data_IF_693275343765
#
_entry.id   IF_693275343765
#
_cell.length_a   1.000
_cell.length_b   1.000
_cell.length_c   1.000
_cell.angle_alpha   90.00
_cell.angle_beta   90.00
_cell.angle_gamma   90.00
#
_symmetry.space_group_name_H-M   'P 1'
#
loop_
_entity.id
_entity.type
_entity.pdbx_description
1 polymer ?
#
# COMPACT_ATOMS: atom_id res chain seq x y z
N UNK A 1 41.01 19.16 -79.67
CA UNK A 1 41.44 20.07 -78.24
C UNK A 1 40.12 20.49 -77.84
N UNK A 2 38.41 20.44 -77.28
CA UNK A 2 37.58 21.43 -77.46
C UNK A 2 36.49 20.11 -76.28
N UNK A 3 37.27 19.61 -74.88
CA UNK A 3 35.87 19.24 -74.49
C UNK A 3 36.40 19.51 -72.71
N UNK A 4 37.11 19.91 -72.30
CA UNK A 4 37.66 20.07 -70.70
C UNK A 4 37.39 21.55 -69.85
N UNK A 5 36.51 22.41 -70.89
CA UNK A 5 35.88 23.32 -70.17
C UNK A 5 34.69 23.88 -70.02
N UNK A 6 34.41 22.40 -69.96
CA UNK A 6 32.62 22.73 -69.23
C UNK A 6 32.25 21.72 -68.16
N UNK A 7 33.13 21.26 -67.89
CA UNK A 7 33.17 20.71 -66.28
C UNK A 7 33.60 21.12 -65.29
N UNK A 8 34.57 22.53 -65.61
CA UNK A 8 34.95 23.40 -64.34
C UNK A 8 33.78 24.39 -64.05
N UNK A 9 33.02 24.66 -64.97
CA UNK A 9 32.24 25.88 -64.98
C UNK A 9 30.88 25.26 -63.77
N UNK A 10 30.70 23.92 -64.36
CA UNK A 10 29.20 23.23 -63.65
C UNK A 10 29.80 23.17 -61.80
N UNK A 11 31.18 22.88 -61.53
CA UNK A 11 31.38 22.78 -60.13
C UNK A 11 31.32 23.99 -59.30
N UNK A 12 32.06 25.57 -60.11
CA UNK A 12 31.46 26.34 -59.26
C UNK A 12 30.37 26.89 -58.50
N UNK A 13 29.22 26.31 -59.54
CA UNK A 13 27.27 26.90 -58.78
C UNK A 13 26.76 26.25 -58.04
N UNK A 14 27.60 24.43 -57.47
CA UNK A 14 26.54 24.40 -56.91
C UNK A 14 27.53 24.44 -54.93
N UNK A 15 28.45 25.47 -54.73
CA UNK A 15 28.75 25.65 -53.57
C UNK A 15 28.59 26.84 -53.09
N UNK A 16 27.40 27.84 -53.42
CA UNK A 16 27.19 29.33 -52.78
C UNK A 16 25.51 28.77 -52.01
N UNK A 17 24.76 27.53 -52.27
CA UNK A 17 23.74 27.64 -51.73
C UNK A 17 23.11 26.79 -50.26
N UNK A 18 24.19 26.50 -49.51
CA UNK A 18 24.09 25.97 -47.73
C UNK A 18 24.54 27.02 -46.93
N UNK A 19 23.55 28.42 -46.66
CA UNK A 19 23.59 29.35 -45.97
C UNK A 19 22.40 28.48 -44.93
N UNK A 20 22.68 27.83 -44.15
CA UNK A 20 21.52 27.13 -43.10
C UNK A 20 21.55 28.20 -42.04
N UNK A 21 20.49 29.21 -42.27
CA UNK A 21 20.05 29.86 -41.04
C UNK A 21 19.81 28.46 -40.33
N UNK A 22 20.71 28.52 -39.14
CA UNK A 22 20.27 27.79 -37.72
C UNK A 22 19.45 29.55 -37.25
N UNK A 23 18.03 29.39 -37.52
CA UNK A 23 16.90 30.23 -36.49
C UNK A 23 17.12 29.21 -35.40
N UNK A 24 18.09 29.64 -34.28
CA UNK A 24 17.78 28.94 -32.44
C UNK A 24 16.35 28.76 -32.74
N UNK A 25 15.90 27.94 -32.41
CA UNK A 25 14.25 27.75 -32.11
C UNK A 25 14.51 28.89 -30.41
N UNK A 26 13.88 29.71 -30.60
CA UNK A 26 13.27 30.55 -29.31
C UNK A 26 13.25 29.17 -28.22
N UNK A 27 13.71 29.07 -27.69
CA UNK A 27 12.81 28.04 -26.61
C UNK A 27 12.54 28.94 -25.85
N UNK A 28 11.11 29.39 -26.28
CA UNK A 28 10.26 29.55 -25.17
C UNK A 28 9.76 27.97 -24.74
N UNK A 29 10.45 28.01 -23.27
CA UNK A 29 10.54 27.04 -21.88
C UNK A 29 8.53 27.47 -21.71
N UNK A 30 8.20 27.24 -22.08
CA UNK A 30 6.42 26.95 -22.62
C UNK A 30 6.49 26.36 -21.20
N UNK A 31 6.10 26.88 -19.62
CA UNK A 31 5.84 26.57 -18.83
C UNK A 31 4.80 26.06 -18.41
N UNK A 32 4.62 24.58 -19.16
CA UNK A 32 3.72 24.30 -19.35
C UNK A 32 2.56 23.97 -17.86
N UNK A 33 1.50 24.87 -17.92
CA UNK A 33 0.55 25.15 -16.87
C UNK A 33 -0.40 23.96 -16.71
N UNK A 34 0.15 23.17 -16.08
CA UNK A 34 -0.21 21.86 -15.21
C UNK A 34 -1.85 22.35 -14.83
N UNK A 35 -2.63 21.38 -15.69
CA UNK A 35 -4.58 21.47 -15.04
C UNK A 35 -4.68 20.79 -13.88
N UNK A 36 -3.47 20.25 -13.42
CA UNK A 36 -3.85 18.69 -12.60
C UNK A 36 -2.61 18.89 -11.75
N UNK A 37 -2.37 18.22 -10.68
CA UNK A 37 -1.23 18.24 -9.43
C UNK A 37 -0.69 16.50 -10.49
N UNK A 38 0.63 16.41 -10.33
CA UNK A 38 1.07 15.13 -10.05
C UNK A 38 0.26 13.83 -9.15
N UNK A 39 0.33 13.19 -9.78
CA UNK A 39 0.27 11.78 -8.34
C UNK A 39 1.74 11.55 -7.49
N UNK A 40 1.01 11.77 -6.33
CA UNK A 40 2.25 11.09 -5.25
C UNK A 40 2.84 10.11 -5.73
N UNK A 41 4.33 9.86 -5.89
CA UNK A 41 5.24 8.76 -6.11
C UNK A 41 5.72 7.99 -4.38
N UNK A 42 6.31 7.18 -5.32
CA UNK A 42 6.99 6.60 -4.15
C UNK A 42 6.06 5.88 -2.68
N UNK A 43 4.98 5.75 -3.34
CA UNK A 43 3.71 4.94 -2.24
C UNK A 43 4.06 4.22 -1.82
N UNK A 44 4.40 3.85 -0.71
CA UNK A 44 5.10 3.17 0.55
C UNK A 44 3.56 2.07 1.69
N UNK A 45 3.62 1.38 1.82
CA UNK A 45 2.46 0.72 2.95
C UNK A 45 3.62 -0.43 3.59
N UNK A 46 4.29 0.52 5.19
CA UNK A 46 5.26 -0.38 5.99
C UNK A 46 3.96 -0.54 7.24
N UNK A 47 4.25 -1.66 7.62
CA UNK A 47 3.53 -2.62 8.83
C UNK A 47 4.32 -1.72 10.23
N UNK A 48 3.58 -2.01 10.85
CA UNK A 48 3.61 -1.30 12.61
C UNK A 48 2.70 -2.23 13.32
N UNK A 49 3.28 -2.83 14.35
CA UNK A 49 2.81 -3.30 15.25
C UNK A 49 1.70 -4.24 14.98
N UNK A 50 1.71 -4.96 13.65
CA UNK A 50 1.18 -6.22 13.27
C UNK A 50 0.07 -5.20 12.59
N UNK A 51 -1.19 -4.64 13.38
CA UNK A 51 -1.90 -4.66 12.19
C UNK A 51 -2.22 -3.19 12.34
N UNK A 52 -1.35 -2.28 12.24
CA UNK A 52 -0.94 -0.64 11.66
C UNK A 52 -0.72 -0.96 10.45
N UNK A 53 -0.45 0.44 9.84
CA UNK A 53 -0.19 0.79 8.59
C UNK A 53 0.65 2.02 8.60
N UNK A 54 1.58 2.48 8.23
CA UNK A 54 1.90 3.92 8.08
C UNK A 54 2.78 3.66 6.86
N UNK A 55 1.80 4.70 5.63
CA UNK A 55 1.64 4.92 4.69
C UNK A 55 2.98 6.42 4.58
N UNK A 56 3.55 6.05 3.58
CA UNK A 56 4.45 7.49 2.91
C UNK A 56 4.95 7.70 1.31
N UNK A 57 4.39 8.52 1.43
CA UNK A 57 5.02 9.10 -0.39
C UNK A 57 5.65 10.45 -0.69
N UNK A 58 5.79 10.23 -1.71
CA UNK A 58 6.74 11.71 -2.01
C UNK A 58 5.94 12.80 -2.37
N UNK A 59 6.12 14.27 -1.48
CA UNK A 59 5.08 14.96 -1.58
C UNK A 59 5.16 16.00 -2.70
N UNK A 60 3.89 16.42 -2.82
CA UNK A 60 3.30 16.36 -4.61
C UNK A 60 3.52 18.02 -4.51
N UNK A 61 4.21 18.45 -5.50
CA UNK A 61 4.36 20.69 -5.73
C UNK A 61 3.22 20.47 -5.42
N UNK A 62 2.21 22.36 -5.21
CA UNK A 62 1.46 23.08 -5.20
C UNK A 62 0.46 22.00 -4.20
N UNK A 63 0.37 20.91 -4.19
CA UNK A 63 -0.38 19.92 -3.13
C UNK A 63 -0.70 20.82 -1.76
N UNK A 64 -2.02 21.38 -1.45
CA UNK A 64 -2.09 21.47 0.35
C UNK A 64 -2.95 20.70 0.79
N UNK A 65 -3.18 19.12 0.25
CA UNK A 65 -3.60 17.87 1.05
C UNK A 65 -3.26 16.85 0.43
N UNK A 66 -3.65 15.83 1.30
CA UNK A 66 -4.49 14.53 1.01
C UNK A 66 -5.21 13.57 0.57
N UNK A 67 -6.24 12.95 0.29
CA UNK A 67 -6.87 11.85 0.91
C UNK A 67 -6.42 10.62 0.25
N UNK A 68 -6.59 9.31 1.70
CA UNK A 68 -6.12 8.34 0.87
C UNK A 68 -7.93 7.26 1.40
N UNK A 69 -7.97 6.27 0.63
CA UNK A 69 -9.08 5.36 0.23
C UNK A 69 -8.30 3.94 0.31
N UNK A 70 -8.96 3.57 1.62
CA UNK A 70 -8.20 1.68 2.03
C UNK A 70 -9.57 0.96 1.88
N UNK A 71 -9.14 -0.06 1.27
CA UNK A 71 -10.18 -0.91 0.71
C UNK A 71 -9.85 -2.03 1.55
N UNK A 72 -10.50 -3.35 2.07
CA UNK A 72 -10.72 -5.08 2.56
C UNK A 72 -10.68 -5.59 1.14
N UNK A 73 -9.27 -5.41 0.65
CA UNK A 73 -9.69 -6.62 -0.64
C UNK A 73 -8.65 -7.34 -1.25
N UNK A 74 -7.92 -8.28 -1.79
CA UNK A 74 -7.27 -8.97 -2.41
C UNK A 74 -6.85 -8.66 -3.80
N UNK A 75 -7.47 -7.55 -4.24
CA UNK A 75 -7.02 -7.42 -5.59
C UNK A 75 -7.30 -5.90 -5.89
N UNK A 76 -6.26 -5.20 -6.60
CA UNK A 76 -6.40 -3.73 -6.27
C UNK A 76 -7.52 -3.00 -7.54
N UNK A 77 -8.40 -3.66 -7.04
CA UNK A 77 -9.91 -3.22 -7.88
C UNK A 77 -10.84 -2.35 -7.58
N UNK A 78 -10.38 -1.53 -6.07
CA UNK A 78 -11.14 -0.74 -5.66
C UNK A 78 -12.62 -0.60 -5.85
N UNK A 79 -13.08 -1.21 -5.63
CA UNK A 79 -14.53 -2.25 -5.19
C UNK A 79 -15.38 -2.13 -4.24
N UNK A 80 -16.54 -1.33 -3.46
CA UNK A 80 -16.83 -1.30 -2.88
C UNK A 80 -17.15 -0.09 -1.96
N UNK A 81 -17.27 -0.10 -0.48
CA UNK A 81 -17.37 0.97 0.34
C UNK A 81 -15.83 0.88 0.76
N UNK A 82 -15.13 2.31 0.24
CA UNK A 82 -13.41 2.50 1.16
C UNK A 82 -13.82 3.13 2.70
N UNK A 83 -13.04 2.39 3.73
CA UNK A 83 -12.23 4.06 4.61
C UNK A 83 -11.75 5.24 4.13
N UNK A 84 -12.17 5.97 4.14
CA UNK A 84 -11.45 7.23 3.55
C UNK A 84 -11.01 8.20 4.76
N UNK A 85 -10.17 8.25 4.64
CA UNK A 85 -8.93 9.35 5.04
C UNK A 85 -8.68 10.73 4.55
N UNK A 86 -9.53 12.02 4.58
CA UNK A 86 -9.40 13.68 4.40
C UNK A 86 -8.13 14.15 4.54
N UNK A 87 -7.65 14.97 4.13
CA UNK A 87 -7.24 16.49 4.65
C UNK A 87 -5.76 16.05 5.24
N UNK A 88 -5.10 15.20 4.87
CA UNK A 88 -4.16 14.80 5.46
C UNK A 88 -3.01 15.72 4.48
N UNK A 89 -2.51 16.37 5.74
CA UNK A 89 -1.48 18.01 5.29
C UNK A 89 0.59 17.18 5.27
N UNK A 90 0.41 16.01 5.71
CA UNK A 90 1.79 15.63 5.67
C UNK A 90 2.00 14.62 4.71
N UNK A 91 3.14 14.32 4.39
CA UNK A 91 3.48 13.04 3.16
C UNK A 91 3.61 11.75 4.29
N UNK A 92 3.32 11.50 5.01
CA UNK A 92 2.94 10.15 6.03
C UNK A 92 1.40 10.36 6.71
N UNK A 93 1.36 9.50 6.93
CA UNK A 93 -0.62 9.05 7.78
C UNK A 93 -0.55 7.75 8.09
N UNK A 94 -0.52 6.97 9.55
CA UNK A 94 -0.63 6.05 10.19
C UNK A 94 -2.41 5.76 10.13
N UNK A 95 -2.25 4.35 9.63
CA UNK A 95 -3.73 3.99 10.20
C UNK A 95 -4.01 2.73 11.16
N UNK A 96 -4.64 2.78 12.01
CA UNK A 96 -4.58 2.13 13.33
C UNK A 96 -5.50 0.64 13.09
N UNK A 97 -5.98 -0.09 13.95
CA UNK A 97 -6.70 -1.43 14.59
C UNK A 97 -7.06 -2.23 13.20
N UNK A 98 -6.25 -2.41 11.97
CA UNK A 98 -6.30 -2.85 10.66
C UNK A 98 -6.96 -4.54 11.53
N UNK A 99 -7.69 -5.43 10.52
CA UNK A 99 -7.68 -6.98 11.09
C UNK A 99 -6.15 -7.16 10.57
N UNK A 100 -6.06 -8.39 11.43
CA UNK A 100 -5.14 -9.27 10.95
C UNK A 100 -4.39 -10.33 10.05
N UNK A 101 -3.34 -10.71 9.12
CA UNK A 101 -3.96 -11.03 8.52
C UNK A 101 -4.57 -11.49 7.20
N UNK A 102 -4.77 -9.62 6.84
CA UNK A 102 -5.52 -9.21 5.96
C UNK A 102 -5.23 -8.47 4.85
N UNK A 103 -5.46 -8.96 3.28
CA UNK A 103 -5.15 -8.05 2.43
C UNK A 103 -5.74 -7.42 2.15
N UNK A 104 -4.90 -5.85 2.30
CA UNK A 104 -5.79 -4.52 1.89
C UNK A 104 -4.80 -3.77 0.82
N UNK A 105 -6.02 -2.60 -0.23
CA UNK A 105 -5.85 -2.28 -1.02
C UNK A 105 -6.01 -1.09 -0.89
N UNK A 106 -4.80 0.15 -0.74
CA UNK A 106 -4.91 1.62 -0.80
C UNK A 106 -5.08 2.41 -2.09
N UNK A 107 -5.15 3.49 -2.07
CA UNK A 107 -4.91 4.53 -3.10
C UNK A 107 -4.51 6.27 -2.17
N UNK A 108 -4.03 6.55 -3.04
CA UNK A 108 -3.75 8.05 -2.68
C UNK A 108 -4.27 8.75 -3.97
N UNK A 109 -4.29 10.28 -3.59
CA UNK A 109 -3.98 11.07 -4.39
C UNK A 109 -4.01 12.73 -3.82
N UNK A 110 -3.24 13.93 -4.52
CA UNK A 110 -3.54 15.07 -3.81
C UNK A 110 -4.39 15.96 -4.31
N UNK A 111 -4.64 16.87 -3.28
CA UNK A 111 -5.52 17.52 -3.46
C UNK A 111 -4.74 19.61 -3.19
N UNK A 112 -5.30 19.92 -4.06
CA UNK A 112 -4.96 21.98 -4.11
C UNK A 112 -6.53 22.62 -4.50
N UNK A 113 -6.25 23.88 -4.13
CA UNK A 113 -7.45 24.47 -4.14
C UNK A 113 -7.82 25.37 -5.28
N UNK A 114 -6.14 25.13 -6.10
CA UNK A 114 -6.06 26.11 -6.92
C UNK A 114 -5.86 25.09 -8.67
N UNK A 115 -5.77 24.19 -8.24
CA UNK A 115 -5.09 23.04 -9.21
C UNK A 115 -5.84 21.78 -9.21
N UNK A 116 -6.69 21.31 -10.41
CA UNK A 116 -7.39 19.88 -9.83
C UNK A 116 -6.64 19.10 -9.65
N UNK A 117 -7.27 18.34 -9.04
CA UNK A 117 -6.82 17.15 -8.06
C UNK A 117 -6.11 15.64 -9.08
N UNK A 118 -4.99 15.30 -7.91
CA UNK A 118 -4.01 14.24 -8.93
C UNK A 118 -4.62 12.81 -9.58
N UNK A 119 -4.08 12.49 -10.56
CA UNK A 119 -4.64 10.65 -10.34
C UNK A 119 -4.39 10.31 -9.23
N UNK A 120 -4.81 8.73 -8.89
CA UNK A 120 -4.46 7.99 -8.08
C UNK A 120 -3.21 7.20 -7.96
N UNK A 121 -2.44 7.20 -6.86
CA UNK A 121 -1.56 6.12 -6.99
C UNK A 121 -1.69 5.21 -5.81
N UNK A 122 -1.58 4.04 -6.20
CA UNK A 122 -2.17 2.72 -5.16
C UNK A 122 -0.55 1.95 -4.73
N UNK A 123 -0.83 1.45 -3.84
CA UNK A 123 -0.16 0.10 -3.28
C UNK A 123 -1.10 -1.05 -2.40
N UNK A 124 -0.67 -2.08 -2.37
CA UNK A 124 -0.97 -3.39 -1.61
C UNK A 124 -0.28 -3.92 -0.26
N UNK A 125 -1.20 -4.32 0.35
CA UNK A 125 -0.21 -4.50 1.63
C UNK A 125 -0.88 -5.54 2.33
N UNK A 126 -0.52 -6.69 3.08
CA UNK A 126 -0.82 -7.61 4.07
C UNK A 126 -0.76 -7.28 5.35
N UNK A 127 -1.57 -7.36 6.53
CA UNK A 127 -1.59 -7.08 7.89
C UNK A 127 -0.47 -8.57 8.42
N UNK A 128 -0.15 -8.47 9.18
CA UNK A 128 0.58 -9.80 10.29
C UNK A 128 -0.57 -10.39 11.12
N UNK A 129 -0.39 -11.48 11.15
CA UNK A 129 -1.01 -12.23 12.40
C UNK A 129 -0.76 -11.50 13.77
N UNK A 130 -2.50 -11.05 14.57
CA UNK A 130 -2.26 -10.58 15.93
C UNK A 130 -2.51 -11.74 16.57
N UNK A 131 -1.49 -11.74 17.40
CA UNK A 131 -1.32 -12.38 18.71
C UNK A 131 -2.36 -11.43 19.58
N UNK A 132 -3.47 -11.72 20.04
CA UNK A 132 -4.24 -10.99 21.17
C UNK A 132 -4.04 -12.33 22.34
N UNK A 133 -3.46 -13.45 22.56
CA UNK A 133 -3.66 -14.04 23.76
C UNK A 133 -2.32 -13.22 24.40
N UNK A 134 -2.56 -13.58 25.76
CA UNK A 134 -1.21 -13.61 26.83
C UNK A 134 -0.19 -14.63 26.53
N UNK A 135 1.05 -14.67 26.95
CA UNK A 135 2.06 -15.62 27.35
C UNK A 135 1.35 -16.63 27.83
N UNK A 136 1.45 -17.56 26.95
CA UNK A 136 0.75 -18.96 27.87
C UNK A 136 1.55 -19.80 28.74
N UNK A 137 1.32 -19.68 30.30
CA UNK A 137 2.16 -20.72 31.31
C UNK A 137 1.99 -21.84 31.60
N UNK A 138 3.37 -22.40 31.92
CA UNK A 138 2.93 -23.53 32.40
C UNK A 138 2.23 -24.04 33.00
N UNK A 139 1.62 -23.04 33.93
CA UNK A 139 0.52 -23.49 34.80
C UNK A 139 -0.83 -23.96 34.06
N UNK A 140 -0.93 -23.17 32.83
CA UNK A 140 -1.81 -22.79 31.97
C UNK A 140 -2.12 -24.28 30.68
N UNK A 141 -0.95 -25.16 30.78
CA UNK A 141 -0.68 -26.46 30.02
C UNK A 141 -1.29 -27.65 30.56
N UNK A 142 -1.96 -28.32 30.19
CA UNK A 142 -2.08 -29.54 30.37
C UNK A 142 -2.12 -30.34 29.45
N UNK A 143 -1.35 -31.83 29.31
CA UNK A 143 -1.57 -32.74 28.34
C UNK A 143 -2.31 -32.77 26.85
N UNK A 144 -3.30 -32.61 27.41
CA UNK A 144 -4.12 -32.65 26.06
C UNK A 144 -5.00 -31.17 26.24
N UNK A 145 -5.05 -30.17 27.33
CA UNK A 145 -5.73 -29.13 26.98
C UNK A 145 -4.69 -27.71 27.24
N UNK A 146 -5.19 -26.86 26.92
CA UNK A 146 -4.77 -25.12 27.29
C UNK A 146 -5.42 -24.59 28.28
N UNK A 147 -5.63 -23.47 28.71
CA UNK A 147 -5.93 -22.36 29.07
C UNK A 147 -5.53 -21.32 28.22
N UNK A 148 -6.48 -20.09 27.47
CA UNK A 148 -5.88 -18.95 26.74
C UNK A 148 -6.72 -18.12 27.58
N UNK A 149 -5.52 -16.96 27.67
CA UNK A 149 -6.01 -16.08 28.44
C UNK A 149 -5.98 -14.71 27.43
N UNK A 150 -6.47 -13.59 27.50
CA UNK A 150 -6.20 -11.77 26.43
C UNK A 150 -6.65 -10.91 27.56
N UNK A 151 -6.19 -10.19 27.04
CA UNK A 151 -6.88 -7.99 27.89
C UNK A 151 -8.04 -7.77 27.43
N UNK A 152 -7.73 -7.81 26.06
CA UNK A 152 -9.68 -7.80 24.92
C UNK A 152 -9.38 -8.89 23.84
N UNK A 153 -10.60 -8.72 23.35
CA UNK A 153 -11.18 -9.40 22.30
C UNK A 153 -11.97 -8.82 21.50
N UNK A 154 -12.25 -8.89 20.44
CA UNK A 154 -13.21 -8.00 19.83
C UNK A 154 -14.42 -9.07 20.06
N UNK A 155 -15.31 -8.07 20.10
CA UNK A 155 -17.12 -8.60 21.29
C UNK A 155 -17.65 -9.59 19.68
N UNK A 156 -17.17 -9.18 18.39
CA UNK A 156 -17.65 -10.55 17.74
C UNK A 156 -17.25 -11.31 17.29
N UNK A 157 -15.76 -11.72 18.38
CA UNK A 157 -15.05 -12.77 18.15
C UNK A 157 -16.27 -13.81 18.25
N UNK A 158 -16.21 -15.11 17.45
CA UNK A 158 -17.15 -16.16 17.47
C UNK A 158 -16.12 -17.74 17.79
N UNK A 159 -14.87 -17.83 17.75
CA UNK A 159 -14.31 -18.87 17.52
C UNK A 159 -12.31 -18.76 17.71
N UNK A 160 -11.86 -19.46 18.29
CA UNK A 160 -10.42 -19.88 18.39
C UNK A 160 -9.80 -20.86 17.60
N UNK A 161 -9.28 -20.79 16.58
CA UNK A 161 -9.08 -21.87 16.22
C UNK A 161 -7.36 -22.09 15.82
N UNK A 162 -7.19 -23.29 16.32
CA UNK A 162 -5.77 -23.95 16.76
C UNK A 162 -4.58 -24.19 15.69
N UNK A 163 -3.95 -24.04 14.89
CA UNK A 163 -3.02 -24.64 13.93
C UNK A 163 -2.07 -25.74 14.37
N UNK A 164 -1.29 -26.48 13.71
CA UNK A 164 -0.46 -27.04 13.92
C UNK A 164 0.08 -27.66 12.73
N UNK A 165 1.23 -27.69 12.44
CA UNK A 165 2.21 -28.37 11.36
C UNK A 165 1.57 -30.26 11.00
N UNK A 166 1.09 -30.05 9.40
CA UNK A 166 0.72 -31.68 9.13
C UNK A 166 -0.29 -32.05 10.14
N UNK A 167 -1.28 -31.34 11.06
CA UNK A 167 -2.65 -31.69 11.44
C UNK A 167 -3.84 -30.84 10.87
N UNK A 168 -4.65 -31.24 11.65
CA UNK A 168 -6.40 -30.70 11.27
C UNK A 168 -6.13 -29.50 12.34
N UNK A 169 -6.81 -28.81 11.89
CA UNK A 169 -7.19 -27.49 13.03
C UNK A 169 -8.07 -27.51 13.75
N UNK A 170 -8.16 -27.51 15.19
CA UNK A 170 -8.72 -27.25 16.52
C UNK A 170 -9.58 -25.99 15.99
N UNK A 171 -10.55 -26.24 16.21
CA UNK A 171 -11.79 -24.78 16.34
C UNK A 171 -12.54 -24.80 17.27
N UNK A 172 -12.48 -23.90 18.72
CA UNK A 172 -13.08 -23.62 19.32
C UNK A 172 -14.15 -22.46 19.66
N UNK A 173 -15.40 -23.02 20.07
CA UNK A 173 -16.23 -21.46 19.47
C UNK A 173 -16.11 -20.91 20.75
N UNK A 174 -16.04 -19.68 20.94
CA UNK A 174 -16.43 -18.85 22.22
C UNK A 174 -17.34 -18.86 22.70
N UNK A 175 -17.76 -18.72 24.02
CA UNK A 175 -19.07 -19.00 24.90
C UNK A 175 -18.86 -17.31 25.23
N UNK A 176 -20.25 -16.79 25.51
CA UNK A 176 -20.22 -15.59 26.78
C UNK A 176 -19.41 -15.27 27.77
N UNK A 177 -19.53 -16.27 28.13
CA UNK A 177 -18.81 -16.64 29.68
C UNK A 177 -17.07 -16.67 29.46
N UNK A 178 -16.33 -16.68 27.82
CA UNK A 178 -15.36 -16.59 28.02
C UNK A 178 -14.98 -15.55 27.49
N UNK A 179 -15.54 -14.83 26.63
CA UNK A 179 -15.43 -13.46 26.67
C UNK A 179 -15.57 -12.33 27.86
N UNK A 180 -16.37 -12.92 28.74
CA UNK A 180 -16.94 -12.24 30.07
C UNK A 180 -15.10 -12.21 31.14
N UNK A 181 -14.97 -13.72 31.01
CA UNK A 181 -14.05 -13.86 32.08
C UNK A 181 -12.57 -13.66 31.11
N UNK A 182 -12.80 -13.53 30.05
CA UNK A 182 -11.40 -13.63 29.44
C UNK A 182 -10.50 -14.42 29.07
N UNK A 183 -11.10 -15.62 29.05
CA UNK A 183 -10.32 -16.97 29.51
C UNK A 183 -11.04 -17.80 28.13
N UNK A 184 -10.40 -18.86 27.61
CA UNK A 184 -11.18 -19.99 27.04
C UNK A 184 -10.40 -21.35 27.51
N UNK A 185 -10.52 -22.48 28.12
CA UNK A 185 -10.23 -23.66 28.44
C UNK A 185 -10.02 -24.63 27.30
N UNK A 186 -9.31 -25.03 26.21
CA UNK A 186 -9.39 -25.60 25.10
C UNK A 186 -8.83 -27.35 25.08
N UNK A 187 -10.03 -28.05 24.93
CA UNK A 187 -9.33 -29.52 25.24
C UNK A 187 -9.12 -30.52 23.54
N UNK A 188 -8.50 -31.43 23.71
CA UNK A 188 -8.68 -32.02 22.47
C UNK A 188 -6.80 -32.34 22.00
N UNK A 189 -6.21 -31.32 22.73
CA UNK A 189 -5.00 -30.91 22.05
C UNK A 189 -3.97 -32.31 21.95
N UNK A 190 -3.25 -32.60 21.44
CA UNK A 190 -2.16 -33.26 21.27
C UNK A 190 -0.85 -33.17 21.83
N UNK A 191 -0.71 -34.27 22.67
CA UNK A 191 0.55 -33.93 23.69
C UNK A 191 1.82 -33.67 22.79
N UNK A 192 2.71 -33.00 22.97
CA UNK A 192 4.11 -31.95 22.68
C UNK A 192 4.35 -32.15 21.41
N UNK A 193 3.27 -30.87 20.85
CA UNK A 193 2.25 -30.43 19.95
C UNK A 193 2.56 -28.98 19.93
N UNK A 194 3.11 -28.20 19.01
CA UNK A 194 3.65 -26.60 19.28
C UNK A 194 2.07 -26.13 18.26
N UNK A 195 1.40 -25.70 18.54
CA UNK A 195 0.10 -25.05 17.60
C UNK A 195 0.14 -23.56 18.08
N UNK A 196 0.10 -22.89 17.35
CA UNK A 196 -0.24 -21.44 16.38
C UNK A 196 -1.82 -20.71 16.90
#
# INVERSE_FOLDING_TARGET
MKKNYIYTVLFSLVLSAFTVSCSEPDDEVTTGIFDRLFSPTNVEAVIQKKTNVKFKWTAVTNATSYTIELYENQDMTFEGTPKTYEGITDNTYTVEGLLGETQYTARIRALSEEINESKWSAVSFMTEAENIFNSVKDENIEAHAVTLTWDAIDATATKIVLSADGKADITYTLKSTDIANKKAYIDGLEESTSYT
#
